data_IF_435272976209
#
_entry.id   IF_435272976209
#
_cell.length_a   1.000
_cell.length_b   1.000
_cell.length_c   1.000
_cell.angle_alpha   90.00
_cell.angle_beta   90.00
_cell.angle_gamma   90.00
#
_symmetry.space_group_name_H-M   'P 1'
#
loop_
_entity.id
_entity.type
_entity.pdbx_description
1 polymer ?
#
# COMPACT_ATOMS: atom_id res chain seq x y z
N UNK A 1 8.43 1.74 -43.56
CA UNK A 1 9.28 0.43 -43.12
C UNK A 1 7.98 -0.33 -42.37
N UNK A 2 7.40 -1.42 -43.04
CA UNK A 2 6.14 -1.82 -42.30
C UNK A 2 7.06 -2.93 -41.31
N UNK A 3 6.19 -3.65 -40.29
CA UNK A 3 6.20 -4.40 -39.36
C UNK A 3 5.05 -5.24 -39.37
N UNK A 4 4.25 -6.13 -40.17
CA UNK A 4 2.84 -6.63 -39.66
C UNK A 4 3.29 -8.08 -38.93
N UNK A 5 2.91 -7.62 -37.37
CA UNK A 5 2.33 -8.96 -36.51
C UNK A 5 1.53 -9.88 -36.71
N UNK A 6 1.69 -11.01 -36.82
CA UNK A 6 0.56 -11.86 -37.04
C UNK A 6 0.08 -12.44 -35.95
N UNK A 7 -1.38 -12.58 -34.87
CA UNK A 7 -1.87 -12.85 -33.92
C UNK A 7 -1.92 -14.52 -34.64
N UNK A 8 -1.27 -15.38 -33.14
CA UNK A 8 -1.58 -16.61 -32.92
C UNK A 8 -2.18 -17.10 -31.90
N UNK A 9 -4.00 -16.94 -31.72
CA UNK A 9 -4.76 -17.34 -29.96
C UNK A 9 -4.61 -18.92 -30.16
N UNK A 10 -4.70 -19.27 -29.56
CA UNK A 10 -4.86 -20.58 -29.07
C UNK A 10 -4.53 -20.61 -27.08
N UNK A 11 -6.12 -20.31 -26.58
CA UNK A 11 -6.83 -21.75 -26.22
C UNK A 11 -6.80 -22.43 -25.47
N UNK A 12 -7.46 -22.15 -23.80
CA UNK A 12 -8.24 -22.41 -23.10
C UNK A 12 -7.69 -23.94 -22.43
N UNK A 13 -7.16 -24.53 -21.16
CA UNK A 13 -7.82 -26.01 -20.34
C UNK A 13 -7.19 -25.34 -18.94
N UNK A 14 -8.14 -25.87 -18.10
CA UNK A 14 -8.01 -26.15 -16.82
C UNK A 14 -7.52 -27.58 -16.48
N UNK A 15 -6.71 -27.42 -15.06
CA UNK A 15 -6.93 -28.80 -14.39
C UNK A 15 -6.83 -28.56 -12.53
N UNK A 16 -7.69 -28.92 -11.68
CA UNK A 16 -7.25 -28.79 -10.40
C UNK A 16 -6.64 -30.15 -9.87
N UNK A 17 -5.67 -29.95 -8.73
CA UNK A 17 -5.72 -30.50 -7.70
C UNK A 17 -5.04 -32.04 -7.44
N UNK A 18 -4.35 -32.93 -6.43
CA UNK A 18 -4.22 -32.27 -5.53
C UNK A 18 -2.97 -33.37 -5.06
N UNK A 19 -2.19 -32.92 -3.66
CA UNK A 19 -1.47 -33.22 -3.12
C UNK A 19 -1.31 -34.92 -2.70
N UNK A 20 -0.42 -35.39 -3.02
CA UNK A 20 0.41 -36.41 -2.30
C UNK A 20 2.08 -36.78 -1.59
N UNK A 21 2.41 -36.71 -0.90
CA UNK A 21 3.68 -36.93 0.02
C UNK A 21 3.99 -38.20 0.21
N UNK A 22 5.34 -38.62 -0.44
CA UNK A 22 5.59 -40.04 -0.11
C UNK A 22 7.07 -39.67 -0.64
N UNK A 23 7.95 -39.66 0.29
CA UNK A 23 9.63 -39.37 0.13
C UNK A 23 10.20 -40.81 -0.44
N UNK A 24 11.19 -41.08 -0.97
CA UNK A 24 12.11 -42.40 -0.59
C UNK A 24 13.18 -42.51 -0.71
N UNK A 25 13.95 -42.54 0.08
CA UNK A 25 15.54 -43.12 0.71
C UNK A 25 16.58 -42.91 -0.34
N UNK A 26 17.63 -42.30 -0.14
CA UNK A 26 18.79 -42.79 -0.49
C UNK A 26 19.42 -43.76 -1.66
N UNK A 27 19.56 -43.63 -2.80
CA UNK A 27 20.50 -44.50 -3.71
C UNK A 27 21.59 -43.25 -4.22
N UNK A 28 22.67 -43.46 -4.55
CA UNK A 28 23.64 -42.37 -5.26
C UNK A 28 23.44 -42.87 -6.80
N UNK A 29 23.45 -42.13 -7.64
CA UNK A 29 23.48 -42.03 -9.12
C UNK A 29 23.73 -40.48 -9.83
N UNK A 30 25.19 -40.07 -9.20
CA UNK A 30 25.63 -39.25 -10.54
C UNK A 30 25.32 -39.34 -12.02
N UNK A 31 24.07 -38.81 -12.43
CA UNK A 31 23.66 -38.77 -13.44
C UNK A 31 23.97 -37.64 -14.12
N UNK A 32 24.58 -36.81 -14.35
CA UNK A 32 24.71 -34.93 -14.79
C UNK A 32 24.22 -35.62 -16.26
N UNK A 33 22.47 -35.83 -16.61
CA UNK A 33 21.90 -36.22 -17.97
C UNK A 33 21.50 -34.66 -17.20
N UNK A 34 21.96 -33.47 -18.23
CA UNK A 34 21.33 -31.97 -18.52
C UNK A 34 19.85 -32.60 -18.46
N UNK A 35 19.44 -31.79 -17.33
CA UNK A 35 17.43 -31.80 -17.79
C UNK A 35 17.69 -30.65 -18.93
N UNK A 36 17.45 -30.67 -20.06
CA UNK A 36 17.22 -30.07 -21.25
C UNK A 36 15.65 -29.89 -22.02
N UNK A 37 14.90 -30.87 -21.26
CA UNK A 37 13.85 -30.55 -21.31
C UNK A 37 12.97 -29.91 -20.56
N UNK A 38 13.53 -29.42 -19.34
CA UNK A 38 12.76 -28.01 -18.30
C UNK A 38 13.28 -26.88 -18.92
N UNK A 39 14.91 -26.39 -19.11
CA UNK A 39 15.04 -25.62 -19.53
C UNK A 39 14.52 -25.05 -21.10
N UNK A 40 14.10 -26.01 -21.78
CA UNK A 40 12.99 -25.76 -23.21
C UNK A 40 11.67 -25.26 -22.81
N UNK A 41 11.02 -26.29 -22.01
CA UNK A 41 9.71 -25.79 -22.34
C UNK A 41 9.56 -24.45 -21.08
N UNK A 42 10.51 -24.03 -19.94
CA UNK A 42 10.39 -22.65 -19.26
C UNK A 42 11.34 -21.84 -19.93
N UNK A 43 11.65 -21.88 -20.94
CA UNK A 43 12.88 -21.25 -21.76
C UNK A 43 13.58 -20.16 -21.17
N UNK A 44 13.21 -19.69 -20.10
CA UNK A 44 13.95 -18.32 -19.69
C UNK A 44 14.15 -17.72 -18.16
N UNK A 45 13.96 -19.45 -17.38
CA UNK A 45 14.30 -19.49 -16.07
C UNK A 45 15.74 -20.40 -16.12
N UNK A 46 16.79 -18.90 -15.32
CA UNK A 46 18.07 -19.33 -15.23
C UNK A 46 18.01 -19.46 -13.68
N UNK A 47 18.15 -20.55 -12.86
CA UNK A 47 18.12 -20.77 -11.39
C UNK A 47 19.01 -20.22 -10.83
N UNK A 48 19.17 -19.21 -10.52
CA UNK A 48 20.11 -18.93 -9.71
C UNK A 48 20.45 -19.92 -8.43
N UNK A 49 21.45 -20.94 -8.98
CA UNK A 49 21.82 -22.00 -7.49
C UNK A 49 22.98 -21.17 -6.49
N UNK A 50 23.17 -19.76 -6.80
CA UNK A 50 24.19 -18.99 -5.81
C UNK A 50 24.58 -17.84 -6.19
N UNK A 51 23.84 -16.42 -5.93
CA UNK A 51 24.62 -15.02 -6.04
C UNK A 51 25.71 -14.96 -4.84
N UNK A 52 26.61 -14.38 -5.36
CA UNK A 52 27.70 -13.93 -4.37
C UNK A 52 26.92 -12.49 -3.59
N UNK A 53 27.43 -12.21 -2.37
CA UNK A 53 26.47 -11.02 -1.61
C UNK A 53 25.49 -10.85 -1.99
N UNK A 54 24.53 -9.50 -1.88
CA UNK A 54 23.39 -9.23 -1.58
C UNK A 54 22.83 -9.56 -2.83
N UNK A 55 21.48 -10.07 -2.72
CA UNK A 55 20.52 -10.56 -3.66
C UNK A 55 20.02 -9.41 -4.27
N UNK A 56 19.91 -8.31 -4.12
CA UNK A 56 19.33 -6.86 -4.54
C UNK A 56 20.23 -5.79 -4.98
N UNK A 57 21.60 -6.15 -4.65
CA UNK A 57 22.50 -4.73 -4.98
C UNK A 57 23.89 -5.27 -5.36
N UNK A 58 24.32 -4.94 -5.73
CA UNK A 58 25.57 -4.81 -6.28
C UNK A 58 26.01 -5.22 -7.94
N UNK A 59 26.66 -6.00 -8.19
CA UNK A 59 27.25 -5.94 -9.98
C UNK A 59 26.50 -7.47 -10.40
N UNK A 60 26.75 -8.64 -9.35
CA UNK A 60 25.65 -9.48 -9.76
C UNK A 60 24.54 -9.93 -8.56
N UNK A 61 23.18 -9.24 -9.14
CA UNK A 61 22.03 -9.59 -8.68
C UNK A 61 21.15 -10.00 -9.22
N UNK A 62 19.78 -10.55 -8.27
CA UNK A 62 18.63 -11.43 -9.16
C UNK A 62 17.85 -10.15 -9.64
N UNK A 63 18.17 -10.16 -11.08
CA UNK A 63 16.56 -9.30 -11.68
C UNK A 63 15.67 -10.05 -11.44
N UNK A 64 14.25 -9.59 -11.09
CA UNK A 64 12.94 -9.95 -11.15
C UNK A 64 12.62 -9.95 -12.99
N UNK A 65 11.70 -10.53 -13.30
CA UNK A 65 11.05 -10.91 -14.55
C UNK A 65 10.22 -9.79 -14.64
N UNK A 66 9.71 -8.76 -15.55
CA UNK A 66 8.55 -8.30 -16.42
C UNK A 66 7.32 -9.04 -16.62
N UNK A 67 6.65 -9.52 -15.81
CA UNK A 67 5.83 -10.27 -15.71
C UNK A 67 4.62 -9.80 -16.55
N UNK A 68 3.47 -9.97 -17.67
CA UNK A 68 2.80 -9.25 -18.27
C UNK A 68 1.83 -8.51 -16.97
N UNK A 69 1.52 -9.34 -16.22
CA UNK A 69 0.57 -8.57 -15.47
C UNK A 69 1.23 -7.10 -14.57
N UNK A 70 2.49 -7.53 -14.32
CA UNK A 70 3.13 -5.93 -14.13
C UNK A 70 3.21 -4.88 -15.30
N UNK A 71 3.30 -5.43 -16.57
CA UNK A 71 3.03 -4.45 -17.83
C UNK A 71 1.84 -4.10 -17.74
N UNK A 72 0.93 -4.76 -17.44
CA UNK A 72 -0.78 -4.28 -17.78
C UNK A 72 -0.78 -3.65 -16.44
N UNK A 73 -0.44 -3.53 -15.00
CA UNK A 73 -0.18 -2.56 -14.21
C UNK A 73 -0.01 -1.63 -14.11
N UNK A 74 1.39 -1.33 -14.57
CA UNK A 74 1.92 -0.04 -14.97
C UNK A 74 1.41 1.32 -16.25
N UNK A 75 0.82 0.19 -17.14
CA UNK A 75 -0.25 0.55 -17.95
C UNK A 75 -1.21 1.23 -17.70
N UNK A 76 -2.13 0.64 -16.73
CA UNK A 76 -3.08 1.07 -16.24
C UNK A 76 -2.59 2.98 -15.48
N UNK A 77 -1.96 2.44 -14.30
CA UNK A 77 -0.86 4.08 -13.65
C UNK A 77 -1.10 4.88 -15.19
N UNK A 78 -0.37 4.60 -15.84
CA UNK A 78 0.28 5.69 -17.17
C UNK A 78 -0.97 6.19 -18.03
N UNK A 79 -1.81 5.59 -18.41
CA UNK A 79 -3.37 5.91 -18.75
C UNK A 79 -4.48 6.75 -17.34
N UNK A 80 -4.24 6.35 -15.84
CA UNK A 80 -4.52 7.29 -15.20
C UNK A 80 -3.39 8.34 -14.63
N UNK A 81 -2.58 8.28 -15.28
CA UNK A 81 -1.58 9.92 -15.15
C UNK A 81 -1.91 10.66 -15.87
N UNK A 82 -2.10 10.14 -17.82
CA UNK A 82 -1.97 10.90 -18.58
C UNK A 82 -3.72 11.98 -18.60
N UNK A 83 -4.72 10.70 -17.87
CA UNK A 83 -6.13 11.12 -17.84
C UNK A 83 -5.83 12.65 -16.78
N UNK A 84 -5.56 11.88 -15.46
CA UNK A 84 -5.18 13.37 -14.36
C UNK A 84 -4.71 14.66 -15.06
N UNK A 85 -3.82 14.54 -15.80
CA UNK A 85 -2.88 15.53 -16.47
C UNK A 85 -3.47 16.54 -17.50
N UNK A 86 -4.52 15.60 -18.12
CA UNK A 86 -5.73 16.67 -19.16
C UNK A 86 -6.52 17.37 -18.48
N UNK A 87 -7.01 16.65 -17.02
CA UNK A 87 -7.99 17.62 -16.32
C UNK A 87 -7.02 18.64 -15.14
N UNK A 88 -6.27 18.47 -15.08
CA UNK A 88 -5.00 19.41 -14.55
C UNK A 88 -4.39 20.51 -15.36
N UNK A 89 -4.34 20.36 -16.36
CA UNK A 89 -4.00 21.34 -17.80
C UNK A 89 -5.03 22.49 -18.11
N UNK A 90 -6.34 21.98 -17.41
CA UNK A 90 -7.29 23.39 -18.35
C UNK A 90 -7.87 23.90 -16.50
N UNK A 91 -7.03 24.24 -15.73
CA UNK A 91 -7.75 25.59 -14.57
C UNK A 91 -9.36 26.55 -15.33
N UNK A 92 -10.40 26.05 -14.38
CA UNK A 92 -10.96 27.39 -14.76
C UNK A 92 -10.95 28.73 -14.40
N UNK A 93 -10.37 28.77 -13.24
CA UNK A 93 -9.61 30.34 -13.20
C UNK A 93 -8.20 30.89 -13.77
N UNK A 94 -8.10 31.77 -13.96
CA UNK A 94 -6.50 32.53 -14.68
C UNK A 94 -6.26 32.49 -13.14
N UNK A 95 -4.67 32.38 -13.21
CA UNK A 95 -3.98 32.54 -11.48
C UNK A 95 -3.84 34.11 -11.50
N UNK A 96 -4.15 35.10 -12.24
CA UNK A 96 -4.30 36.30 -11.99
C UNK A 96 -5.71 37.09 -10.61
N UNK A 97 -6.96 35.84 -11.55
CA UNK A 97 -7.95 35.69 -10.84
C UNK A 97 -7.95 34.91 -9.13
N UNK A 98 -7.39 33.66 -9.05
CA UNK A 98 -7.05 33.24 -8.10
C UNK A 98 -6.22 34.07 -7.10
N UNK A 99 -5.34 34.93 -7.26
CA UNK A 99 -4.45 35.95 -6.93
C UNK A 99 -5.66 36.30 -5.73
N UNK A 100 -6.29 37.17 -6.57
CA UNK A 100 -7.10 38.12 -6.28
C UNK A 100 -8.08 37.45 -5.17
N UNK A 101 -8.53 36.33 -5.15
CA UNK A 101 -9.81 35.71 -4.74
C UNK A 101 -9.34 35.35 -3.84
N UNK A 102 -8.47 34.31 -3.68
CA UNK A 102 -7.77 33.47 -2.66
C UNK A 102 -7.32 34.31 -1.20
N UNK A 103 -6.96 35.04 -1.04
CA UNK A 103 -6.08 35.80 0.54
C UNK A 103 -7.21 35.56 0.90
N UNK A 104 -8.64 36.56 0.32
CA UNK A 104 -9.47 36.60 1.58
C UNK A 104 -10.19 34.71 2.44
N UNK A 105 -10.32 34.10 1.10
CA UNK A 105 -10.98 32.90 1.44
C UNK A 105 -10.32 32.03 1.94
N UNK A 106 -9.21 31.95 1.88
CA UNK A 106 -7.56 31.57 3.05
C UNK A 106 -7.99 32.21 4.12
N UNK A 107 -8.33 33.44 4.33
CA UNK A 107 -8.32 34.26 5.92
C UNK A 107 -9.60 33.30 6.65
N UNK A 108 -10.72 33.21 5.64
CA UNK A 108 -11.87 32.87 5.96
C UNK A 108 -11.76 30.74 6.34
N UNK A 109 -11.22 30.45 5.56
CA UNK A 109 -10.76 28.90 6.00
C UNK A 109 -9.95 28.96 7.15
N UNK A 110 -8.74 29.33 7.07
CA UNK A 110 -7.84 29.37 8.23
C UNK A 110 -8.94 30.23 9.53
N UNK A 111 -9.46 31.16 9.69
CA UNK A 111 -10.34 31.07 11.08
C UNK A 111 -11.52 29.78 10.93
N UNK A 112 -12.29 29.84 10.26
CA UNK A 112 -12.87 28.11 10.44
C UNK A 112 -12.17 26.99 11.03
N UNK A 113 -11.03 26.64 10.56
CA UNK A 113 -9.81 25.50 10.82
C UNK A 113 -9.51 25.59 12.66
N UNK A 114 -8.95 27.36 12.79
CA UNK A 114 -8.74 27.68 14.38
C UNK A 114 -9.72 27.51 15.27
N UNK A 115 -11.25 27.82 15.28
CA UNK A 115 -12.58 28.05 15.72
C UNK A 115 -12.39 26.10 16.12
N UNK A 116 -12.81 24.82 14.81
CA UNK A 116 -12.79 23.80 15.13
C UNK A 116 -11.43 23.38 15.96
N UNK A 117 -10.37 23.51 15.66
CA UNK A 117 -8.96 23.15 16.21
C UNK A 117 -9.03 23.43 18.09
N UNK A 118 -9.75 24.91 18.33
CA UNK A 118 -10.05 25.54 19.92
C UNK A 118 -10.89 24.77 20.61
N UNK A 119 -12.00 24.38 19.52
CA UNK A 119 -13.25 23.47 20.17
C UNK A 119 -12.41 22.32 20.72
N UNK A 120 -11.97 21.73 19.92
CA UNK A 120 -11.27 20.21 19.81
C UNK A 120 -10.28 20.42 21.25
N UNK A 121 -9.57 21.77 21.16
CA UNK A 121 -8.93 21.57 22.35
C UNK A 121 -9.36 21.90 24.06
N UNK A 122 -10.55 22.53 23.24
CA UNK A 122 -11.40 22.89 24.89
C UNK A 122 -11.98 21.18 25.53
N UNK A 123 -12.84 20.98 24.57
CA UNK A 123 -12.93 19.01 25.05
C UNK A 123 -12.17 18.20 25.57
N UNK A 124 -11.07 18.22 24.90
CA UNK A 124 -9.86 17.48 25.40
C UNK A 124 -9.34 18.26 26.85
N UNK A 125 -8.98 19.51 26.94
CA UNK A 125 -8.73 20.07 28.20
C UNK A 125 -10.01 19.62 29.39
N UNK A 126 -11.00 19.71 29.34
CA UNK A 126 -12.14 19.44 30.06
C UNK A 126 -12.14 18.08 30.63
N UNK A 127 -11.71 16.81 29.70
CA UNK A 127 -11.65 15.63 29.79
C UNK A 127 -10.26 15.03 30.88
N UNK A 128 -9.02 15.58 30.39
CA UNK A 128 -8.43 15.70 31.02
C UNK A 128 -7.62 16.30 32.98
N UNK A 129 -9.23 17.40 32.80
CA UNK A 129 -8.89 18.22 34.22
C UNK A 129 -10.68 18.35 35.07
N UNK A 130 -11.03 17.28 35.24
CA UNK A 130 -12.51 16.97 35.95
C UNK A 130 -12.06 17.90 37.07
N UNK A 131 -13.42 18.79 37.38
CA UNK A 131 -13.18 19.72 38.76
C UNK A 131 -13.60 18.58 39.36
N UNK A 132 -12.72 18.60 40.45
CA UNK A 132 -13.16 18.21 42.05
C UNK A 132 -13.52 19.04 42.84
N UNK A 133 -14.18 18.93 43.46
CA UNK A 133 -15.17 19.80 44.16
C UNK A 133 -14.54 19.47 46.09
N UNK A 134 -14.17 19.77 46.82
CA UNK A 134 -14.35 19.51 48.17
C UNK A 134 -15.85 18.77 48.42
N UNK A 135 -16.41 19.22 48.41
CA UNK A 135 -17.68 19.08 48.78
C UNK A 135 -18.48 17.47 48.63
N UNK A 136 -17.88 17.08 47.71
CA UNK A 136 -17.82 15.44 47.26
C UNK A 136 -17.23 14.87 48.27
N UNK A 137 -15.97 15.16 48.72
CA UNK A 137 -15.26 14.78 49.49
C UNK A 137 -15.87 14.85 50.88
N UNK A 138 -16.38 15.95 51.13
CA UNK A 138 -17.22 15.84 52.60
C UNK A 138 -18.04 15.03 52.60
N UNK A 139 -18.94 15.07 51.19
CA UNK A 139 -20.06 13.96 51.51
C UNK A 139 -20.09 12.17 52.06
N UNK A 140 -18.99 11.82 51.33
CA UNK A 140 -18.25 10.67 51.52
C UNK A 140 -17.98 10.32 52.82
N UNK A 141 -17.54 10.94 53.84
CA UNK A 141 -17.70 10.95 55.05
C UNK A 141 -18.61 10.48 56.13
N UNK A 142 -19.89 11.54 55.29
CA UNK A 142 -21.45 11.27 55.83
C UNK A 142 -21.62 9.49 55.83
N UNK A 143 -20.94 8.61 55.02
CA UNK A 143 -21.73 7.19 55.10
C UNK A 143 -21.40 6.44 56.32
N UNK A 144 -20.42 6.70 57.11
CA UNK A 144 -19.86 6.15 58.33
C UNK A 144 -20.28 6.97 59.30
N UNK A 145 -21.37 7.77 59.62
CA UNK A 145 -22.34 8.63 60.46
C UNK A 145 -22.94 7.73 61.20
N UNK A 146 -23.24 7.12 61.99
CA UNK A 146 -23.68 6.52 63.12
C UNK A 146 -24.44 6.98 63.99
N UNK A 147 -25.93 6.53 64.16
CA UNK A 147 -27.01 7.50 64.81
C UNK A 147 -27.36 6.24 66.20
N UNK A 148 -27.41 7.64 67.39
CA UNK A 148 -27.17 6.47 68.74
C UNK A 148 -28.84 6.22 68.78
N UNK A 149 -29.42 5.07 68.51
CA UNK A 149 -30.54 4.60 69.14
C UNK A 149 -31.00 4.73 70.76
#
# INVERSE_FOLDING_TARGET
MHFTFSYCVVGTLNAVAPLRSSSPSRSCICTLQAMRLTSLLLGHFIPYKRVPGSLWAGKQRKIPRLTASRKAAFMDELLLTQQNERYLSRPFLSQEAEATTLPAEKAKELARENEVFYKIYEEKFRIRFPNRKLEDFWSHLNNCKKFDI
#
